data_IF_645659803728
#
_entry.id   IF_645659803728
#
_cell.length_a   1.000
_cell.length_b   1.000
_cell.length_c   1.000
_cell.angle_alpha   90.00
_cell.angle_beta   90.00
_cell.angle_gamma   90.00
#
_symmetry.space_group_name_H-M   'P 1'
#
loop_
_entity.id
_entity.type
_entity.pdbx_description
1 polymer ?
#
# COMPACT_ATOMS: atom_id res chain seq x y z
N UNK A 1 -7.61 -48.83 -9.95
CA UNK A 1 -6.69 -49.81 -8.56
C UNK A 1 -6.08 -49.36 -7.88
N UNK A 2 -6.92 -49.19 -6.99
CA UNK A 2 -6.01 -48.55 -5.62
C UNK A 2 -5.98 -49.93 -4.63
N UNK A 3 -5.40 -51.22 -5.64
CA UNK A 3 -5.07 -52.72 -4.45
C UNK A 3 -3.68 -52.58 -5.02
N UNK A 4 -2.64 -52.70 -3.74
CA UNK A 4 -1.63 -53.04 -3.27
C UNK A 4 -0.23 -52.14 -3.27
N UNK A 5 -0.43 -50.86 -3.32
CA UNK A 5 0.73 -49.98 -3.10
C UNK A 5 0.18 -49.60 -1.32
N UNK A 6 0.91 -49.63 -0.58
CA UNK A 6 0.69 -49.09 0.78
C UNK A 6 0.57 -47.39 0.77
N UNK A 7 1.22 -46.71 -0.17
CA UNK A 7 1.45 -45.50 -0.96
C UNK A 7 0.78 -44.96 -2.29
N UNK A 8 -0.28 -44.33 -2.09
CA UNK A 8 -0.50 -43.99 -3.78
C UNK A 8 -0.36 -42.49 -3.42
N UNK A 9 0.84 -41.74 -3.69
CA UNK A 9 1.12 -40.24 -4.05
C UNK A 9 0.69 -39.58 -5.33
N UNK A 10 -0.97 -39.19 -4.67
CA UNK A 10 -1.00 -38.60 -5.49
C UNK A 10 -0.59 -37.43 -5.83
N UNK A 11 0.80 -36.71 -6.33
CA UNK A 11 1.15 -35.74 -7.27
C UNK A 11 -0.08 -35.04 -7.84
N UNK A 12 -1.28 -35.37 -7.08
CA UNK A 12 -1.59 -34.20 -8.28
C UNK A 12 -1.75 -32.83 -8.16
N UNK A 13 -1.47 -32.19 -9.31
CA UNK A 13 -1.23 -31.19 -9.92
C UNK A 13 -1.59 -29.83 -8.62
N UNK A 14 -2.12 -29.77 -8.06
CA UNK A 14 -3.04 -28.92 -6.82
C UNK A 14 -1.84 -27.95 -6.20
N UNK A 15 -0.96 -28.36 -6.08
CA UNK A 15 0.62 -27.78 -5.72
C UNK A 15 1.20 -26.34 -7.33
N UNK A 16 0.45 -26.70 -8.60
CA UNK A 16 0.77 -25.90 -9.56
C UNK A 16 -0.43 -24.87 -9.10
N UNK A 17 0.21 -23.40 -9.66
CA UNK A 17 -0.91 -22.27 -10.00
C UNK A 17 -1.32 -21.82 -9.26
N UNK A 18 -0.88 -21.59 -8.02
CA UNK A 18 -1.45 -20.56 -7.22
C UNK A 18 -0.56 -19.48 -7.10
N UNK A 19 0.32 -18.91 -8.05
CA UNK A 19 1.70 -18.53 -7.98
C UNK A 19 1.31 -16.59 -8.66
N UNK A 20 1.85 -15.97 -8.52
CA UNK A 20 2.62 -14.68 -8.83
C UNK A 20 3.47 -14.69 -9.80
N UNK A 21 3.91 -13.75 -11.09
CA UNK A 21 5.49 -13.70 -11.27
C UNK A 21 6.28 -13.31 -10.32
N UNK A 22 7.63 -13.69 -11.32
CA UNK A 22 8.61 -13.51 -10.27
C UNK A 22 9.22 -11.90 -9.89
N UNK A 23 8.90 -10.73 -11.15
CA UNK A 23 8.95 -9.83 -10.53
C UNK A 23 8.10 -9.14 -9.67
N UNK A 24 6.83 -9.98 -8.73
CA UNK A 24 6.27 -9.00 -8.39
C UNK A 24 6.59 -8.63 -7.16
N UNK A 25 6.27 -7.24 -7.03
CA UNK A 25 6.83 -6.62 -5.72
C UNK A 25 6.10 -7.19 -4.64
N UNK A 26 7.16 -7.54 -3.31
CA UNK A 26 6.44 -8.43 -2.32
C UNK A 26 6.61 -7.30 -0.82
N UNK A 27 6.13 -6.56 -0.14
CA UNK A 27 6.53 -5.74 0.49
C UNK A 27 6.89 -6.32 1.98
N UNK A 28 8.26 -6.60 2.58
CA UNK A 28 8.61 -7.32 3.49
C UNK A 28 9.15 -6.23 4.77
N UNK A 29 9.63 -6.74 6.16
CA UNK A 29 9.88 -5.74 7.33
C UNK A 29 11.50 -5.00 6.96
N UNK A 30 12.12 -5.77 6.01
CA UNK A 30 13.22 -5.02 5.55
C UNK A 30 13.35 -4.49 4.39
N UNK A 31 12.51 -3.95 3.48
CA UNK A 31 12.23 -3.32 2.54
C UNK A 31 11.20 -4.24 1.43
N UNK A 32 11.12 -3.71 -0.06
CA UNK A 32 10.66 -4.41 -0.92
C UNK A 32 11.75 -5.74 -1.21
N UNK A 33 10.81 -6.74 -1.83
CA UNK A 33 11.39 -7.88 -2.50
C UNK A 33 10.87 -8.44 -3.58
N UNK A 34 11.05 -9.15 -4.59
CA UNK A 34 10.06 -9.47 -5.75
C UNK A 34 10.21 -10.97 -4.93
N UNK A 35 8.72 -11.38 -6.11
CA UNK A 35 8.31 -12.77 -5.83
C UNK A 35 9.82 -14.07 -6.11
N UNK A 36 10.55 -13.93 -6.64
CA UNK A 36 11.40 -14.57 -7.16
C UNK A 36 12.62 -14.64 -6.44
N UNK A 37 12.90 -12.98 -5.25
CA UNK A 37 14.04 -13.31 -4.74
C UNK A 37 13.88 -13.90 -2.81
N UNK A 38 12.40 -13.96 -2.96
CA UNK A 38 11.80 -15.02 -1.59
C UNK A 38 12.36 -16.13 -1.27
N UNK A 39 12.67 -16.67 0.01
CA UNK A 39 13.29 -17.55 0.34
C UNK A 39 12.39 -18.29 1.35
N UNK A 40 12.73 -19.90 2.22
CA UNK A 40 12.13 -20.04 3.20
C UNK A 40 12.36 -19.32 4.72
N UNK A 41 11.94 -19.10 5.39
CA UNK A 41 12.29 -18.07 6.75
C UNK A 41 12.19 -16.79 6.45
N UNK A 42 11.85 -16.50 4.76
CA UNK A 42 11.91 -14.56 4.78
C UNK A 42 10.72 -14.04 5.89
N UNK A 43 10.59 -13.33 5.75
CA UNK A 43 9.28 -12.23 5.98
C UNK A 43 7.95 -11.71 5.01
N UNK A 44 7.19 -11.92 5.24
CA UNK A 44 6.50 -10.87 4.37
C UNK A 44 5.49 -9.95 5.65
N UNK A 45 4.44 -9.35 4.45
CA UNK A 45 2.99 -8.95 5.33
C UNK A 45 1.71 -9.65 5.26
N UNK A 46 1.09 -10.04 6.33
CA UNK A 46 -0.56 -10.49 6.65
C UNK A 46 -1.41 -8.91 5.95
N UNK A 47 -2.84 -9.55 5.28
CA UNK A 47 -3.57 -8.39 5.26
C UNK A 47 -3.82 -7.88 6.79
N UNK A 48 -3.45 -8.08 7.71
CA UNK A 48 -3.50 -7.29 9.02
C UNK A 48 -2.35 -6.47 8.99
N UNK A 49 -0.80 -6.33 8.27
CA UNK A 49 -0.26 -5.34 8.16
C UNK A 49 0.90 -6.33 9.18
N UNK A 50 0.82 -7.29 9.80
CA UNK A 50 1.82 -8.02 10.53
C UNK A 50 3.19 -8.62 10.19
N UNK A 51 4.23 -8.58 10.32
CA UNK A 51 5.08 -9.52 9.74
C UNK A 51 4.90 -11.13 10.16
N UNK A 52 4.48 -12.38 9.03
CA UNK A 52 4.33 -13.47 9.18
C UNK A 52 6.07 -14.23 8.19
N UNK A 53 5.88 -15.15 8.69
CA UNK A 53 7.37 -16.30 8.26
C UNK A 53 6.71 -16.62 7.08
N UNK A 54 7.48 -17.38 6.14
CA UNK A 54 7.27 -18.13 4.72
C UNK A 54 7.86 -19.30 5.58
N UNK A 55 7.22 -20.39 5.41
CA UNK A 55 7.51 -21.33 5.77
C UNK A 55 7.81 -22.40 4.97
N UNK A 56 7.33 -22.46 3.45
CA UNK A 56 7.43 -23.07 2.09
C UNK A 56 7.43 -22.36 0.62
N UNK A 57 8.39 -22.70 0.01
CA UNK A 57 7.86 -21.87 -1.65
C UNK A 57 8.16 -23.15 -2.52
N UNK A 58 7.26 -22.55 -3.60
CA UNK A 58 7.15 -23.62 -5.10
C UNK A 58 8.67 -23.30 -5.93
N UNK A 59 8.91 -24.40 -6.55
CA UNK A 59 9.74 -24.56 -7.78
C UNK A 59 9.01 -23.00 -8.93
N UNK A 60 9.51 -22.49 -9.94
CA UNK A 60 8.97 -21.93 -10.77
C UNK A 60 8.13 -22.68 -11.75
N UNK A 61 7.12 -22.07 -12.06
CA UNK A 61 6.29 -22.41 -12.90
C UNK A 61 6.19 -21.92 -13.98
N UNK A 62 6.17 -22.52 -15.62
CA UNK A 62 5.95 -21.73 -16.96
C UNK A 62 5.38 -22.25 -17.51
N UNK A 63 4.76 -21.70 -18.62
CA UNK A 63 3.37 -21.74 -19.55
C UNK A 63 2.19 -22.31 -19.27
N UNK A 64 1.82 -21.54 -17.88
CA UNK A 64 0.56 -21.38 -17.21
C UNK A 64 -0.06 -20.18 -17.96
N UNK A 65 -1.24 -20.04 -17.98
CA UNK A 65 -2.20 -19.33 -18.13
C UNK A 65 -2.32 -18.29 -16.88
N UNK A 66 -1.66 -16.66 -17.70
CA UNK A 66 -1.90 -15.55 -16.46
C UNK A 66 -2.63 -14.71 -17.26
N UNK A 67 -3.58 -14.00 -15.99
CA UNK A 67 -4.10 -13.39 -16.32
C UNK A 67 -4.05 -11.68 -15.47
N UNK A 68 -4.28 -10.60 -15.89
CA UNK A 68 -4.15 -9.21 -15.24
C UNK A 68 -5.95 -8.97 -14.96
N UNK A 69 -5.45 -8.50 -13.54
CA UNK A 69 -6.65 -8.01 -13.04
C UNK A 69 -6.56 -6.29 -12.82
N UNK A 70 -7.66 -5.73 -13.04
CA UNK A 70 -7.94 -4.62 -12.73
C UNK A 70 -8.61 -3.80 -11.73
N UNK A 71 -8.30 -2.74 -10.67
CA UNK A 71 -9.16 -2.66 -9.57
C UNK A 71 -9.72 -0.94 -10.48
N UNK A 72 -10.24 -0.16 -9.71
CA UNK A 72 -10.81 0.96 -9.36
C UNK A 72 -10.59 2.00 -9.44
N UNK A 73 -8.99 1.62 -8.65
CA UNK A 73 -7.99 2.61 -7.68
C UNK A 73 -7.17 2.82 -8.78
N UNK A 74 -7.24 2.00 -10.14
CA UNK A 74 -6.21 1.95 -11.12
C UNK A 74 -4.98 1.12 -11.01
N UNK A 75 -4.53 0.45 -9.63
CA UNK A 75 -3.89 -0.64 -9.56
C UNK A 75 -4.36 -1.91 -10.34
N UNK A 76 -2.77 -2.89 -10.56
CA UNK A 76 -3.32 -3.98 -11.29
C UNK A 76 -2.40 -4.92 -10.62
N UNK A 77 -2.64 -6.15 -10.69
CA UNK A 77 -1.40 -7.42 -10.50
C UNK A 77 -1.84 -8.19 -11.67
N UNK A 78 -1.22 -8.49 -12.33
CA UNK A 78 -1.05 -10.38 -12.78
C UNK A 78 -0.74 -11.46 -11.95
N UNK A 79 -1.59 -12.98 -12.05
CA UNK A 79 -1.39 -13.87 -11.19
C UNK A 79 -2.00 -14.99 -12.36
N UNK A 80 -1.26 -15.96 -11.60
CA UNK A 80 -1.68 -17.40 -12.53
C UNK A 80 -3.30 -17.71 -12.35
N UNK A 81 -3.76 -18.31 -13.56
CA UNK A 81 -5.04 -19.21 -13.78
C UNK A 81 -5.50 -19.39 -12.47
N UNK A 82 -4.94 -20.48 -11.75
CA UNK A 82 -5.07 -21.03 -10.20
C UNK A 82 -5.09 -20.39 -9.17
N UNK A 83 -4.29 -19.02 -9.09
CA UNK A 83 -4.14 -18.09 -7.65
C UNK A 83 -5.24 -17.92 -7.01
N UNK A 84 -5.39 -18.13 -6.24
CA UNK A 84 -6.48 -17.82 -5.35
C UNK A 84 -6.95 -15.86 -4.35
N UNK A 85 -8.06 -15.93 -4.60
CA UNK A 85 -8.20 -14.39 -3.95
C UNK A 85 -9.43 -14.47 -3.25
N UNK A 86 -9.12 -13.88 -2.00
CA UNK A 86 -10.02 -13.66 -0.89
C UNK A 86 -11.04 -12.37 -1.51
N UNK A 87 -11.99 -12.56 -2.38
CA UNK A 87 -13.22 -11.70 -2.81
C UNK A 87 -14.45 -11.49 -2.19
N UNK A 88 -15.07 -10.67 -1.98
CA UNK A 88 -16.51 -10.34 -1.35
C UNK A 88 -17.63 -9.98 -2.94
N UNK A 89 -18.48 -10.80 -3.00
CA UNK A 89 -19.29 -10.42 -4.05
C UNK A 89 -20.86 -9.44 -3.79
N UNK A 90 -20.58 -8.71 -4.48
CA UNK A 90 -21.66 -7.58 -4.84
C UNK A 90 -22.99 -7.95 -4.55
N UNK A 91 -23.86 -7.77 -3.34
CA UNK A 91 -25.12 -7.81 -2.66
C UNK A 91 -25.46 -8.13 -1.43
N UNK A 92 -26.31 -8.53 -0.87
CA UNK A 92 -27.01 -8.73 0.69
C UNK A 92 -25.86 -9.16 1.80
N UNK A 93 -25.49 -10.57 0.86
CA UNK A 93 -24.44 -11.37 1.47
C UNK A 93 -23.04 -11.02 1.49
N UNK A 94 -22.42 -10.40 2.18
CA UNK A 94 -21.17 -9.80 1.58
C UNK A 94 -20.12 -10.56 2.52
N UNK A 95 -20.35 -11.95 2.82
CA UNK A 95 -19.52 -13.18 3.54
C UNK A 95 -18.00 -13.36 2.51
N UNK A 96 -16.80 -13.33 2.91
CA UNK A 96 -15.87 -13.70 1.83
C UNK A 96 -15.71 -15.05 1.04
N UNK A 97 -15.48 -15.21 0.17
CA UNK A 97 -15.47 -16.39 -0.80
C UNK A 97 -14.18 -16.38 -1.39
N UNK A 98 -13.20 -17.25 -1.54
CA UNK A 98 -12.04 -17.76 -1.77
C UNK A 98 -12.22 -18.20 -3.65
N UNK A 99 -11.66 -17.52 -4.71
CA UNK A 99 -12.07 -17.68 -5.95
C UNK A 99 -10.58 -17.53 -6.70
N UNK A 100 -10.58 -18.83 -7.46
CA UNK A 100 -9.33 -19.03 -8.30
C UNK A 100 -9.47 -17.57 -9.22
N UNK A 101 -7.99 -17.02 -9.87
CA UNK A 101 -8.31 -16.14 -11.36
C UNK A 101 -9.16 -16.21 -12.53
N UNK A 102 -8.87 -17.89 -12.67
CA UNK A 102 -10.10 -18.32 -13.74
C UNK A 102 -11.16 -18.40 -13.33
N UNK A 103 -11.58 -18.44 -12.54
CA UNK A 103 -12.82 -18.69 -11.59
C UNK A 103 -13.36 -17.10 -12.09
N UNK A 104 -13.01 -15.96 -11.35
CA UNK A 104 -13.55 -14.74 -11.66
C UNK A 104 -13.57 -14.07 -12.69
N UNK A 105 -12.69 -14.67 -14.04
CA UNK A 105 -12.29 -14.60 -15.61
C UNK A 105 -13.92 -15.23 -15.93
N UNK A 106 -14.29 -16.36 -15.78
CA UNK A 106 -14.82 -16.71 -16.32
C UNK A 106 -16.69 -16.85 -15.54
N UNK A 107 -16.74 -15.88 -14.49
CA UNK A 107 -17.72 -15.76 -13.81
C UNK A 107 -18.10 -13.63 -14.72
N UNK A 108 -17.23 -13.52 -15.54
CA UNK A 108 -17.46 -11.75 -15.67
C UNK A 108 -16.68 -10.75 -14.43
N UNK A 109 -15.98 -10.10 -14.35
CA UNK A 109 -15.70 -9.09 -13.28
C UNK A 109 -16.79 -8.35 -12.88
N UNK A 110 -17.75 -7.53 -13.77
CA UNK A 110 -18.52 -6.67 -13.74
C UNK A 110 -20.36 -7.38 -14.27
N UNK A 111 -21.37 -6.57 -14.38
CA UNK A 111 -22.56 -6.70 -14.41
C UNK A 111 -23.02 -5.42 -14.54
N UNK A 112 -24.44 -5.39 -15.77
CA UNK A 112 -25.18 -4.36 -15.34
C UNK A 112 -26.43 -4.37 -14.41
N UNK A 113 -26.77 -3.65 -13.64
CA UNK A 113 -27.14 -3.48 -12.77
C UNK A 113 -28.86 -3.04 -13.32
N UNK A 114 -29.86 -2.76 -12.52
CA UNK A 114 -30.95 -2.32 -12.87
C UNK A 114 -31.26 -0.93 -13.27
N UNK A 115 -30.16 0.03 -12.76
CA UNK A 115 -29.71 0.91 -13.35
C UNK A 115 -29.22 1.51 -14.66
N UNK A 116 -28.97 -0.04 -15.37
CA UNK A 116 -28.08 0.54 -16.52
C UNK A 116 -26.67 0.52 -16.32
N UNK A 117 -26.16 0.70 -15.34
CA UNK A 117 -25.43 0.79 -15.02
C UNK A 117 -23.63 -0.58 -14.52
N UNK A 118 -22.33 -0.42 -15.29
CA UNK A 118 -21.84 -1.26 -15.11
C UNK A 118 -20.83 -1.49 -13.64
N UNK A 119 -21.45 -2.57 -13.08
CA UNK A 119 -20.98 -2.22 -11.19
C UNK A 119 -19.99 -3.86 -11.10
N UNK A 120 -18.90 -3.53 -10.94
CA UNK A 120 -17.99 -4.40 -10.20
C UNK A 120 -18.89 -5.74 -9.46
N UNK A 121 -18.79 -6.64 -9.78
CA UNK A 121 -19.39 -8.34 -9.16
C UNK A 121 -18.34 -8.34 -7.55
N UNK A 122 -17.33 -8.14 -8.18
CA UNK A 122 -16.18 -8.31 -6.74
C UNK A 122 -15.55 -7.42 -6.03
N UNK A 123 -15.00 -7.81 -4.76
CA UNK A 123 -13.86 -6.63 -4.36
C UNK A 123 -13.02 -7.56 -3.27
N UNK A 124 -11.91 -6.92 -3.38
CA UNK A 124 -10.94 -7.54 -2.03
C UNK A 124 -10.74 -6.15 -1.03
N UNK A 125 -10.53 -6.76 0.07
CA UNK A 125 -10.78 -5.65 1.61
C UNK A 125 -9.03 -5.25 1.34
N UNK A 126 -9.22 -3.68 1.21
CA UNK A 126 -8.34 -3.26 1.90
C UNK A 126 -7.55 -3.63 2.97
N UNK A 127 -5.70 -3.30 2.95
CA UNK A 127 -4.97 -4.19 3.76
C UNK A 127 -5.37 -3.11 5.13
N UNK A 128 -4.85 -3.69 6.39
CA UNK A 128 -4.58 -2.59 7.65
C UNK A 128 -3.20 -1.71 7.34
N UNK A 129 -3.11 -0.83 8.11
CA UNK A 129 -1.38 -0.33 8.10
C UNK A 129 -0.77 -1.57 8.26
N UNK A 130 0.34 -1.30 7.35
CA UNK A 130 1.82 -2.05 7.27
C UNK A 130 2.66 -1.81 8.61
N UNK A 131 3.18 -3.06 9.45
CA UNK A 131 4.09 -2.30 10.86
C UNK A 131 5.04 -2.79 10.34
N UNK A 132 6.14 -1.77 9.99
CA UNK A 132 7.40 -2.15 9.71
C UNK A 132 7.97 -1.31 11.19
N UNK A 133 9.28 -2.50 11.06
CA UNK A 133 9.79 -1.68 12.58
C UNK A 133 10.75 -0.13 12.67
N UNK A 134 10.74 0.45 13.77
CA UNK A 134 10.91 1.60 13.95
C UNK A 134 12.22 1.98 13.69
N UNK A 135 12.45 3.02 13.09
CA UNK A 135 14.02 3.37 12.60
C UNK A 135 13.94 4.40 12.83
N UNK A 136 15.59 4.89 13.56
CA UNK A 136 16.11 6.62 13.55
C UNK A 136 16.17 7.03 12.60
N UNK A 137 15.14 8.36 12.86
CA UNK A 137 16.22 9.24 11.36
C UNK A 137 16.38 9.99 11.80
N UNK A 138 17.30 11.04 10.95
CA UNK A 138 17.45 12.41 11.55
C UNK A 138 17.04 13.31 11.48
N UNK A 139 16.10 13.21 10.54
CA UNK A 139 15.25 15.11 10.62
C UNK A 139 13.52 14.46 11.18
N UNK A 140 13.12 15.09 12.09
CA UNK A 140 11.88 14.30 12.74
C UNK A 140 10.64 14.33 11.46
N UNK A 141 10.02 13.15 11.36
CA UNK A 141 9.79 12.67 10.08
C UNK A 141 7.93 14.10 10.14
N UNK A 142 7.87 14.77 10.91
CA UNK A 142 6.59 15.82 10.40
C UNK A 142 7.70 17.28 9.82
N UNK A 143 8.87 17.16 10.48
CA UNK A 143 9.63 18.52 9.86
C UNK A 143 9.86 18.15 8.40
N UNK A 144 10.33 16.58 8.06
CA UNK A 144 10.91 16.62 6.50
C UNK A 144 9.11 16.79 6.07
N UNK A 145 7.96 16.42 6.31
CA UNK A 145 6.99 16.08 5.95
C UNK A 145 6.60 17.49 5.43
N UNK A 146 6.51 18.47 6.47
CA UNK A 146 6.61 20.25 6.18
C UNK A 146 7.07 20.80 5.07
N UNK A 147 8.86 20.19 5.05
CA UNK A 147 10.02 20.79 4.25
C UNK A 147 9.79 20.30 2.34
N UNK A 148 9.09 18.76 2.31
CA UNK A 148 8.68 18.46 1.08
C UNK A 148 7.90 18.86 0.59
N UNK A 149 6.80 19.82 1.54
CA UNK A 149 5.87 20.19 0.90
C UNK A 149 6.29 21.85 0.63
N UNK A 150 6.34 22.95 1.31
CA UNK A 150 6.53 24.10 1.48
C UNK A 150 7.97 24.62 1.82
N UNK A 151 8.93 23.47 1.67
CA UNK A 151 10.52 24.04 2.09
C UNK A 151 11.02 24.31 0.78
N UNK A 152 12.31 24.84 0.92
CA UNK A 152 12.72 25.97 -0.76
C UNK A 152 13.48 24.13 -0.63
N UNK A 153 13.68 23.91 -2.12
CA UNK A 153 14.60 23.14 -2.47
C UNK A 153 16.05 23.49 -2.32
N UNK A 154 16.27 24.28 -2.07
CA UNK A 154 18.22 24.91 -2.16
C UNK A 154 18.39 24.95 -0.83
N UNK A 155 17.83 25.09 0.06
CA UNK A 155 17.91 25.12 2.02
C UNK A 155 16.89 24.38 2.69
N UNK A 156 17.13 25.36 3.70
CA UNK A 156 16.21 24.70 5.22
C UNK A 156 14.87 25.07 5.27
N UNK A 157 14.84 26.62 4.37
CA UNK A 157 13.56 27.14 4.82
C UNK A 157 12.05 27.10 4.06
N UNK A 158 11.59 27.28 5.05
CA UNK A 158 10.01 26.95 4.97
C UNK A 158 9.24 28.56 4.95
N UNK A 159 7.92 28.09 3.77
CA UNK A 159 7.54 29.61 3.06
C UNK A 159 5.89 29.10 3.91
N UNK A 160 4.83 30.24 4.38
CA UNK A 160 4.32 29.91 4.58
C UNK A 160 3.43 31.41 5.71
N UNK A 161 2.17 31.26 5.87
CA UNK A 161 1.39 32.42 6.11
C UNK A 161 2.03 32.20 8.48
N UNK A 162 1.60 33.46 8.10
CA UNK A 162 2.08 33.68 9.95
C UNK A 162 1.49 32.71 11.05
N UNK A 163 0.30 32.70 10.75
CA UNK A 163 -0.85 31.54 11.58
C UNK A 163 -0.27 30.29 11.85
N UNK A 164 0.55 29.84 10.17
CA UNK A 164 0.71 28.66 10.26
C UNK A 164 2.43 28.19 10.95
N UNK A 165 3.05 29.25 10.35
CA UNK A 165 4.02 29.34 11.34
C UNK A 165 3.93 29.05 12.91
N UNK A 166 3.40 30.06 13.32
CA UNK A 166 3.27 29.60 15.18
C UNK A 166 2.78 28.44 15.04
N UNK A 167 1.99 27.74 14.70
CA UNK A 167 1.37 26.34 15.01
C UNK A 167 2.72 25.23 14.60
N UNK A 168 3.34 25.45 13.16
CA UNK A 168 4.84 24.40 12.82
C UNK A 168 5.89 24.93 14.02
N UNK A 169 5.76 25.85 14.88
CA UNK A 169 6.52 26.11 15.98
C UNK A 169 6.65 25.14 17.24
N UNK A 170 5.48 25.14 17.36
CA UNK A 170 4.84 24.23 18.48
C UNK A 170 5.54 22.56 18.40
N UNK A 171 5.47 22.35 17.07
CA UNK A 171 5.68 20.80 16.51
C UNK A 171 6.87 20.55 15.95
N UNK A 172 7.41 21.18 15.24
CA UNK A 172 8.86 21.17 14.33
C UNK A 172 10.01 21.27 15.40
N UNK A 173 10.84 20.57 15.87
CA UNK A 173 11.58 20.43 16.84
C UNK A 173 12.79 21.09 16.76
N UNK A 174 13.18 22.14 15.59
CA UNK A 174 14.01 23.08 14.98
C UNK A 174 14.06 24.59 15.27
N UNK A 175 15.00 25.04 15.40
CA UNK A 175 14.90 26.98 15.88
C UNK A 175 14.24 27.26 14.35
N UNK A 176 13.29 28.51 14.89
CA UNK A 176 13.40 29.34 13.44
C UNK A 176 14.32 30.51 13.74
N UNK A 177 14.71 31.45 12.52
CA UNK A 177 14.76 32.31 12.53
C UNK A 177 13.94 32.69 11.32
N UNK A 178 13.18 33.91 11.77
CA UNK A 178 12.10 34.57 10.83
C UNK A 178 12.32 35.67 9.97
N UNK A 179 11.62 36.05 9.14
CA UNK A 179 11.98 37.27 7.96
C UNK A 179 10.31 37.24 7.09
N UNK A 180 10.37 38.58 7.30
CA UNK A 180 8.99 38.83 6.04
C UNK A 180 9.70 38.45 4.27
N UNK A 181 8.73 38.26 3.77
CA UNK A 181 8.77 38.22 2.18
C UNK A 181 9.01 40.00 1.49
N UNK A 182 8.30 40.23 1.74
CA UNK A 182 7.83 41.58 1.37
C UNK A 182 6.95 42.03 2.81
N UNK A 183 6.92 43.66 3.40
CA UNK A 183 6.56 44.29 4.05
C UNK A 183 4.56 43.85 3.11
N UNK A 184 3.72 43.42 4.07
CA UNK A 184 2.26 43.14 4.12
C UNK A 184 1.66 42.52 2.77
N UNK A 185 2.54 41.68 2.89
CA UNK A 185 1.74 40.13 1.57
C UNK A 185 2.03 39.07 2.52
N UNK A 186 1.99 39.13 3.86
CA UNK A 186 1.00 37.84 4.69
C UNK A 186 2.14 36.58 4.41
N UNK A 187 3.41 36.75 4.16
CA UNK A 187 3.98 35.53 3.76
C UNK A 187 5.38 35.75 4.14
N UNK A 188 5.54 34.84 5.25
CA UNK A 188 6.54 34.54 6.12
C UNK A 188 7.52 33.53 5.67
N UNK A 189 9.16 33.56 5.76
CA UNK A 189 9.92 32.57 5.99
C UNK A 189 10.62 32.58 6.79
N UNK A 190 10.64 30.89 7.65
CA UNK A 190 11.22 30.38 8.68
C UNK A 190 12.01 29.85 8.25
N UNK A 191 13.77 29.86 8.83
CA UNK A 191 14.97 28.89 8.00
C UNK A 191 14.73 28.21 9.78
N UNK A 192 14.79 26.75 9.21
CA UNK A 192 15.30 25.72 10.22
C UNK A 192 16.64 25.87 10.34
N UNK A 193 17.10 25.97 11.65
CA UNK A 193 18.67 25.82 11.69
C UNK A 193 18.92 24.59 11.88
N UNK A 194 20.46 24.21 11.03
CA UNK A 194 20.42 22.99 10.82
C UNK A 194 20.11 21.84 9.84
N UNK A 195 18.97 22.06 9.88
CA UNK A 195 18.32 20.94 8.47
C UNK A 195 18.83 21.07 7.20
N UNK A 196 19.22 22.24 6.88
CA UNK A 196 20.28 22.04 6.16
C UNK A 196 21.58 21.00 5.38
N UNK A 197 21.84 20.97 6.82
CA UNK A 197 23.07 19.57 6.85
C UNK A 197 22.33 18.45 6.42
N UNK A 198 21.18 18.15 7.12
CA UNK A 198 20.81 16.55 7.37
C UNK A 198 20.01 16.95 5.66
N UNK A 199 19.68 17.36 5.06
CA UNK A 199 18.56 17.65 3.93
C UNK A 199 19.60 17.25 2.77
N UNK A 200 21.45 17.92 2.87
CA UNK A 200 22.31 17.70 1.79
C UNK A 200 22.71 16.31 2.25
N UNK A 201 22.57 15.40 3.36
CA UNK A 201 23.20 14.01 3.31
C UNK A 201 22.04 13.46 2.97
N UNK A 202 20.55 13.09 3.33
CA UNK A 202 19.80 12.54 2.28
C UNK A 202 19.46 12.48 1.03
N UNK A 203 20.02 13.90 0.26
CA UNK A 203 19.91 14.35 -1.36
C UNK A 203 19.00 14.76 -1.68
N UNK A 204 18.21 15.52 -0.42
CA UNK A 204 17.45 16.06 -0.81
C UNK A 204 17.07 17.50 -1.74
N UNK A 205 18.26 18.19 -1.48
CA UNK A 205 18.41 19.64 -1.96
C UNK A 205 17.88 19.47 -3.42
N UNK A 206 17.30 20.37 -4.05
CA UNK A 206 16.88 20.14 -5.82
C UNK A 206 16.52 18.97 -5.73
N UNK A 207 16.03 18.04 -5.14
CA UNK A 207 15.80 16.65 -5.73
C UNK A 207 14.95 16.07 -4.45
N UNK A 208 13.66 16.49 -4.37
CA UNK A 208 13.09 15.77 -2.92
C UNK A 208 11.91 14.87 -3.80
N UNK A 209 12.40 14.08 -2.86
CA UNK A 209 11.63 12.34 -2.69
C UNK A 209 11.81 12.39 -0.96
N UNK A 210 10.92 11.03 -0.81
CA UNK A 210 11.13 10.33 0.66
C UNK A 210 11.81 9.54 0.75
N UNK A 211 12.60 9.62 1.72
CA UNK A 211 14.23 8.44 1.75
C UNK A 211 13.27 6.79 2.13
N UNK A 212 14.23 6.02 1.79
CA UNK A 212 13.71 4.98 2.37
C UNK A 212 13.53 4.43 3.43
N UNK A 213 14.27 5.03 4.14
CA UNK A 213 14.10 4.64 6.09
C UNK A 213 12.87 5.45 6.66
N UNK A 214 12.01 6.48 6.08
CA UNK A 214 11.08 6.84 6.40
C UNK A 214 9.48 6.51 5.87
N UNK A 215 9.94 5.45 4.67
CA UNK A 215 8.65 4.90 3.66
C UNK A 215 9.22 3.44 4.44
N UNK A 216 10.02 3.34 5.10
CA UNK A 216 10.17 1.82 5.70
C UNK A 216 10.44 1.64 7.14
N UNK A 217 9.02 2.82 8.07
CA UNK A 217 9.53 2.88 9.40
C UNK A 217 8.10 2.28 10.19
N UNK A 218 8.15 2.99 11.38
CA UNK A 218 6.83 2.67 12.13
C UNK A 218 5.22 3.60 11.82
N UNK A 219 4.34 2.98 11.95
CA UNK A 219 2.83 3.24 11.45
C UNK A 219 3.38 4.82 12.10
N UNK A 220 4.06 5.46 13.25
CA UNK A 220 4.04 6.36 14.19
C UNK A 220 4.77 7.69 13.21
N UNK A 221 6.29 7.29 12.46
CA UNK A 221 7.00 7.99 11.89
C UNK A 221 6.13 7.97 10.56
N UNK A 222 5.81 7.24 10.07
CA UNK A 222 4.98 7.52 8.73
C UNK A 222 3.85 8.59 8.81
N UNK A 223 3.20 8.48 9.85
CA UNK A 223 1.95 9.38 10.09
C UNK A 223 2.26 10.81 9.93
N UNK A 224 3.78 11.27 11.08
CA UNK A 224 4.23 12.16 11.09
C UNK A 224 4.57 12.49 10.16
N UNK A 225 5.21 11.77 8.91
CA UNK A 225 5.56 12.40 7.69
C UNK A 225 4.19 12.79 6.94
N UNK A 226 3.41 12.07 6.65
CA UNK A 226 2.12 12.55 5.97
C UNK A 226 1.53 13.59 6.77
N UNK A 227 1.40 13.95 8.16
CA UNK A 227 0.80 14.98 8.70
C UNK A 227 1.35 16.65 8.30
N UNK A 228 2.79 16.41 7.86
CA UNK A 228 3.64 17.21 7.16
C UNK A 228 3.59 17.71 6.12
N UNK A 229 3.47 16.27 5.21
CA UNK A 229 2.87 16.86 3.90
C UNK A 229 1.43 17.62 3.77
N UNK A 230 0.61 16.49 4.58
CA UNK A 230 -0.57 17.41 4.69
C UNK A 230 -0.98 18.39 4.75
N UNK A 231 -0.52 19.30 6.19
CA UNK A 231 -0.70 20.44 6.37
C UNK A 231 0.04 21.62 5.42
N UNK A 232 0.81 21.12 4.59
CA UNK A 232 1.36 21.64 3.36
C UNK A 232 0.44 21.89 1.97
N UNK A 233 0.72 20.71 1.20
CA UNK A 233 0.08 20.58 0.25
C UNK A 233 -0.99 19.29 0.08
N UNK A 234 -1.70 18.76 1.45
CA UNK A 234 -2.82 18.97 1.60
C UNK A 234 -4.02 19.60 1.64
N UNK A 235 -5.27 18.98 1.60
CA UNK A 235 -6.49 19.90 1.75
C UNK A 235 -7.61 18.48 2.13
N UNK A 236 -8.75 18.96 2.76
CA UNK A 236 -10.37 18.25 2.94
C UNK A 236 -11.28 18.91 1.64
N UNK A 237 -11.90 17.75 0.91
CA UNK A 237 -12.47 18.61 -0.36
C UNK A 237 -13.97 18.73 0.14
N UNK A 238 -15.19 19.34 -0.55
CA UNK A 238 -16.53 19.79 0.12
C UNK A 238 -17.09 18.39 0.35
N UNK A 239 -16.61 17.11 -0.60
CA UNK A 239 -17.30 16.27 -0.20
C UNK A 239 -16.87 15.00 0.86
N UNK A 240 -15.97 15.93 1.57
CA UNK A 240 -14.93 15.37 2.73
C UNK A 240 -14.01 14.48 2.28
N UNK A 241 -13.36 13.97 1.18
CA UNK A 241 -12.43 12.85 0.62
C UNK A 241 -11.08 14.11 1.31
N UNK A 242 -10.08 13.48 1.78
CA UNK A 242 -8.86 13.57 1.88
C UNK A 242 -7.98 14.21 0.30
N UNK A 243 -7.15 15.06 0.07
CA UNK A 243 -6.79 15.19 -1.26
C UNK A 243 -5.03 16.08 -0.77
N UNK A 244 -3.93 15.40 -1.41
CA UNK A 244 -2.72 15.83 -1.74
C UNK A 244 -2.53 16.31 -2.92
N UNK A 245 -2.05 17.86 -3.63
CA UNK A 245 -1.28 17.66 -4.64
C UNK A 245 0.06 18.37 -5.04
N UNK A 246 0.75 17.33 -5.77
CA UNK A 246 2.24 17.46 -5.88
C UNK A 246 2.45 17.76 -7.67
N UNK A 247 4.08 18.45 -7.56
CA UNK A 247 4.28 18.36 -9.11
C UNK A 247 4.76 17.12 -9.75
N UNK A 248 4.36 16.70 -10.67
CA UNK A 248 4.68 15.33 -11.60
C UNK A 248 5.75 15.65 -12.38
N UNK A 249 6.33 17.07 -13.16
CA UNK A 249 7.40 17.71 -13.43
C UNK A 249 8.59 17.96 -12.76
N UNK A 250 8.70 18.09 -11.74
CA UNK A 250 9.42 18.88 -10.44
C UNK A 250 9.84 17.80 -9.89
N UNK A 251 9.17 16.75 -9.51
CA UNK A 251 9.54 15.68 -8.34
C UNK A 251 8.92 14.74 -8.94
N UNK A 252 8.78 13.54 -9.98
CA UNK A 252 8.24 12.79 -9.94
C UNK A 252 8.26 11.42 -9.03
N UNK A 253 9.43 11.60 -8.62
CA UNK A 253 9.53 10.16 -7.56
C UNK A 253 8.99 10.70 -6.19
N UNK A 254 8.44 12.07 -5.60
CA UNK A 254 7.78 12.36 -4.45
C UNK A 254 6.22 12.06 -5.01
N UNK A 255 5.99 11.91 -5.62
CA UNK A 255 4.41 11.11 -5.98
C UNK A 255 4.14 9.90 -5.75
N UNK A 256 5.11 9.25 -6.53
CA UNK A 256 5.51 7.55 -6.12
C UNK A 256 5.88 7.42 -5.04
N UNK A 257 6.03 8.15 -4.46
CA UNK A 257 6.43 7.94 -2.57
C UNK A 257 5.59 8.16 -1.55
N UNK A 258 4.81 9.32 -2.04
CA UNK A 258 3.79 10.09 -1.40
C UNK A 258 1.98 8.59 -1.44
N UNK A 259 2.59 8.02 -2.78
CA UNK A 259 1.26 7.23 -2.99
C UNK A 259 1.78 5.55 -2.47
N UNK A 260 3.06 5.49 -2.46
CA UNK A 260 3.21 4.50 -1.27
C UNK A 260 3.20 4.59 0.18
N UNK A 261 3.46 5.57 0.51
CA UNK A 261 3.07 5.99 1.76
C UNK A 261 1.56 6.00 2.26
N UNK A 262 1.05 6.37 1.37
CA UNK A 262 -0.93 6.10 2.13
C UNK A 262 -1.44 4.94 1.78
N UNK A 263 -0.72 4.26 0.72
CA UNK A 263 -0.84 2.81 0.09
C UNK A 263 -0.49 2.01 1.48
N UNK A 264 1.23 2.37 2.21
CA UNK A 264 1.45 1.31 3.22
C UNK A 264 0.40 1.72 4.85
N UNK A 265 -0.15 2.65 4.97
CA UNK A 265 -0.94 3.12 5.85
C UNK A 265 -2.52 2.79 5.55
N UNK A 266 -2.55 1.87 4.93
CA UNK A 266 -3.75 1.14 4.79
C UNK A 266 -5.15 2.51 3.64
N UNK A 267 -4.52 2.63 3.36
CA UNK A 267 -5.76 3.76 2.34
C UNK A 267 -5.61 3.12 0.97
N UNK A 268 -7.08 3.30 0.81
CA UNK A 268 -7.16 3.02 -0.92
C UNK A 268 -7.35 4.52 -1.73
N UNK A 269 -6.31 4.61 -2.52
CA UNK A 269 -5.92 5.98 -3.33
C UNK A 269 -5.65 5.90 -4.80
N UNK A 270 -6.89 6.91 -4.96
CA UNK A 270 -7.07 7.62 -6.41
C UNK A 270 -5.75 8.06 -6.90
N UNK A 271 -5.02 7.97 -7.99
CA UNK A 271 -4.33 9.24 -8.68
C UNK A 271 -5.40 9.28 -9.70
N UNK A 272 -4.83 11.11 -9.95
CA UNK A 272 -5.45 11.82 -11.25
C UNK A 272 -4.45 12.96 -11.57
N UNK A 273 -4.37 13.35 -12.63
CA UNK A 273 -3.18 13.60 -13.17
C UNK A 273 -3.96 14.89 -14.00
N UNK A 274 -2.98 15.89 -13.72
CA UNK A 274 -3.38 17.40 -14.22
C UNK A 274 -2.61 17.69 -14.79
N UNK A 275 -2.70 17.72 -16.38
CA UNK A 275 -1.81 18.04 -17.35
C UNK A 275 -1.32 19.56 -17.65
N UNK A 276 -2.32 20.54 -17.14
CA UNK A 276 -2.26 21.60 -17.09
C UNK A 276 -1.48 22.36 -16.57
N UNK A 277 -1.64 21.79 -14.96
CA UNK A 277 -1.05 22.37 -13.85
C UNK A 277 0.56 21.44 -13.82
N UNK A 278 0.51 20.59 -14.67
CA UNK A 278 1.90 19.40 -14.53
C UNK A 278 1.71 18.45 -12.61
N UNK A 279 0.64 18.90 -12.14
CA UNK A 279 0.40 18.40 -11.23
C UNK A 279 -0.43 16.71 -11.09
N UNK A 280 -0.42 16.01 -10.10
CA UNK A 280 -1.04 14.91 -9.67
C UNK A 280 -1.75 15.07 -8.29
N UNK A 281 -2.79 14.51 -8.35
CA UNK A 281 -3.35 14.38 -7.25
C UNK A 281 -3.96 13.07 -6.98
N UNK A 282 -3.78 13.07 -5.28
CA UNK A 282 -4.12 11.78 -4.58
C UNK A 282 -5.45 11.82 -3.84
N UNK A 283 -6.31 11.29 -4.05
CA UNK A 283 -7.25 11.10 -3.39
C UNK A 283 -7.67 10.01 -2.24
N UNK A 284 -8.34 10.29 -0.98
CA UNK A 284 -8.11 9.27 -0.06
C UNK A 284 -9.26 9.40 0.74
N UNK A 285 -9.31 8.69 1.57
CA UNK A 285 -10.09 8.90 2.54
C UNK A 285 -9.63 8.51 4.05
N UNK A 286 -9.65 9.47 4.92
CA UNK A 286 -9.29 9.19 6.70
C UNK A 286 -10.29 9.76 7.12
N UNK A 287 -11.19 9.11 8.11
CA UNK A 287 -11.99 10.05 9.20
C UNK A 287 -10.72 10.15 10.23
N UNK A 288 -10.90 10.65 11.06
CA UNK A 288 -10.34 11.25 12.64
C UNK A 288 -10.11 10.04 13.27
N UNK A 289 -11.22 9.23 13.12
CA UNK A 289 -11.60 7.80 13.98
C UNK A 289 -9.98 7.11 13.87
N UNK A 290 -9.81 6.87 12.49
CA UNK A 290 -8.79 6.20 12.40
C UNK A 290 -7.50 6.73 12.15
N UNK A 291 -7.19 7.74 12.14
CA UNK A 291 -5.59 8.73 11.92
C UNK A 291 -6.21 10.37 11.84
N UNK A 292 -5.79 11.17 12.71
CA UNK A 292 -5.82 12.54 12.42
C UNK A 292 -4.47 12.77 11.36
N UNK A 293 -4.52 13.24 10.49
CA UNK A 293 -3.71 13.40 9.52
C UNK A 293 -3.39 14.75 9.13
N UNK A 294 -3.94 16.16 9.53
CA UNK A 294 -3.31 17.30 9.78
C UNK A 294 -3.05 17.93 11.56
N UNK A 295 -2.00 18.52 11.40
CA UNK A 295 -1.43 19.21 12.96
C UNK A 295 -2.21 20.62 12.75
N UNK A 296 -2.18 21.30 11.70
CA UNK A 296 -2.66 22.83 11.47
C UNK A 296 -4.20 22.33 11.93
N UNK A 297 -4.59 23.18 12.70
CA UNK A 297 -6.00 23.51 13.26
C UNK A 297 -6.95 23.67 12.46
N UNK A 298 -6.58 24.80 11.86
CA UNK A 298 -7.70 24.59 10.33
C UNK A 298 -7.96 24.11 9.48
N UNK A 299 -7.16 23.12 9.59
CA UNK A 299 -7.50 22.00 8.49
C UNK A 299 -7.80 20.84 9.00
N UNK A 300 -7.21 20.37 10.22
CA UNK A 300 -7.56 19.32 10.99
C UNK A 300 -9.45 19.19 11.09
N UNK A 301 -9.67 20.97 11.75
CA UNK A 301 -11.38 20.42 11.78
C UNK A 301 -12.00 20.89 10.32
N UNK A 302 -11.64 20.41 9.31
CA UNK A 302 -12.09 20.03 8.39
C UNK A 302 -12.12 18.58 8.24
N UNK A 303 -11.07 18.12 8.56
CA UNK A 303 -11.31 16.61 8.98
C UNK A 303 -12.49 15.96 9.41
N UNK A 304 -13.68 15.36 9.07
CA UNK A 304 -14.42 14.32 9.18
C UNK A 304 -14.34 13.59 10.38
N UNK A 305 -15.22 13.44 11.19
CA UNK A 305 -14.70 12.35 12.47
C UNK A 305 -14.86 10.86 12.16
N UNK A 306 -16.33 10.86 11.31
CA UNK A 306 -16.10 9.63 10.80
C UNK A 306 -16.92 9.50 9.14
N UNK A 307 -16.87 8.76 8.42
CA UNK A 307 -17.13 8.28 7.39
C UNK A 307 -18.13 7.39 7.74
N UNK A 308 -19.68 7.26 7.00
CA UNK A 308 -20.42 6.79 6.83
C UNK A 308 -19.98 5.33 6.19
N UNK A 309 -19.59 4.10 6.58
CA UNK A 309 -19.10 3.31 6.02
C UNK A 309 -19.41 3.11 4.65
N UNK A 310 -19.62 3.13 3.64
CA UNK A 310 -19.69 2.37 2.68
C UNK A 310 -18.79 1.32 1.94
N UNK A 311 -19.18 0.11 1.78
CA UNK A 311 -18.01 -1.01 1.40
C UNK A 311 -16.72 -0.61 0.26
N UNK A 312 -16.77 0.68 -0.39
CA UNK A 312 -16.52 1.31 -0.93
C UNK A 312 -15.09 1.59 -0.60
N UNK A 313 -14.68 2.36 0.27
CA UNK A 313 -13.52 2.37 0.60
C UNK A 313 -12.65 1.77 1.67
N UNK A 314 -13.05 0.68 1.86
CA UNK A 314 -12.24 -0.56 2.30
C UNK A 314 -12.24 -1.64 1.41
N UNK A 315 -12.51 -1.17 0.41
CA UNK A 315 -12.75 -2.43 -0.70
C UNK A 315 -12.25 -2.27 -2.04
N UNK A 316 -10.85 -2.49 -2.64
CA UNK A 316 -10.68 -2.35 -4.16
C UNK A 316 -11.57 -3.11 -5.09
N UNK A 317 -12.42 -2.77 -6.04
CA UNK A 317 -13.39 -3.68 -6.90
C UNK A 317 -12.70 -4.00 -8.35
N UNK A 318 -13.08 -5.14 -8.90
CA UNK A 318 -12.23 -6.08 -9.66
C UNK A 318 -12.83 -4.74 -10.79
N UNK A 319 -12.74 -4.53 -11.80
CA UNK A 319 -13.31 -3.49 -13.10
C UNK A 319 -12.86 -4.45 -14.19
N UNK A 320 -11.88 -5.07 -14.24
CA UNK A 320 -12.05 -5.78 -15.60
C UNK A 320 -11.00 -6.80 -15.38
N UNK A 321 -10.60 -7.96 -16.02
CA UNK A 321 -10.17 -9.09 -16.03
C UNK A 321 -9.12 -9.67 -17.60
N UNK A 322 -8.16 -9.91 -17.29
CA UNK A 322 -7.96 -10.11 -18.80
C UNK A 322 -6.72 -11.26 -19.49
N UNK A 323 -6.67 -12.43 -19.99
CA UNK A 323 -5.92 -13.20 -20.37
C UNK A 323 -4.72 -12.29 -20.74
N UNK A 324 -3.34 -12.51 -20.28
CA UNK A 324 -2.28 -12.00 -20.82
C UNK A 324 -1.16 -12.95 -20.96
N UNK A 325 0.20 -12.58 -21.98
CA UNK A 325 1.14 -14.13 -21.96
C UNK A 325 1.40 -14.45 -20.90
N UNK A 326 1.98 -15.63 -20.81
CA UNK A 326 1.92 -16.31 -19.43
C UNK A 326 3.73 -16.03 -19.65
N UNK A 327 3.94 -16.08 -17.96
CA UNK A 327 5.68 -15.55 -17.61
C UNK A 327 5.68 -16.34 -16.27
N UNK A 328 6.91 -16.45 -16.00
CA UNK A 328 7.45 -17.37 -15.18
C UNK A 328 6.63 -17.21 -13.51
N UNK A 329 6.07 -17.90 -12.68
CA UNK A 329 5.90 -17.89 -11.92
C UNK A 329 6.25 -18.51 -10.35
N UNK A 330 5.50 -18.12 -9.12
CA UNK A 330 6.32 -18.93 -8.22
C UNK A 330 5.15 -19.03 -6.72
N UNK A 331 5.07 -19.48 -5.88
CA UNK A 331 4.11 -19.46 -4.87
C UNK A 331 5.11 -19.35 -3.24
N UNK A 332 4.44 -19.14 -2.84
CA UNK A 332 4.79 -19.07 -1.33
C UNK A 332 4.03 -19.55 -0.26
N UNK A 333 4.08 -20.05 1.01
CA UNK A 333 2.95 -20.65 1.83
C UNK A 333 3.33 -19.67 3.06
N UNK A 334 2.85 -19.25 4.15
CA UNK A 334 2.83 -18.00 5.25
C UNK A 334 2.16 -18.62 5.87
N UNK A 335 2.84 -18.43 7.41
CA UNK A 335 2.54 -18.78 8.60
C UNK A 335 1.17 -17.78 9.37
N UNK A 336 0.12 -17.66 8.42
CA UNK A 336 -0.76 -17.10 8.93
C UNK A 336 -2.79 -17.68 8.90
N UNK A 337 -3.27 -17.28 9.50
CA UNK A 337 -4.64 -18.31 9.74
C UNK A 337 -5.60 -17.94 8.63
N UNK A 338 -5.63 -16.83 8.05
CA UNK A 338 -6.32 -16.52 7.14
C UNK A 338 -5.66 -17.06 5.61
N UNK A 339 -4.39 -17.51 5.88
CA UNK A 339 -3.52 -17.85 4.46
C UNK A 339 -2.97 -15.89 3.36
N UNK A 340 -3.15 -14.93 3.98
CA UNK A 340 -3.19 -14.09 2.74
C UNK A 340 -1.87 -12.97 3.36
N UNK A 341 -1.38 -12.73 2.42
CA UNK A 341 -0.09 -11.75 2.25
C UNK A 341 -0.10 -10.86 1.75
N UNK A 342 0.64 -9.46 1.20
CA UNK A 342 0.71 -8.43 0.56
C UNK A 342 1.49 -8.48 -0.54
N UNK A 343 1.02 -8.27 -1.55
CA UNK A 343 1.55 -7.99 -2.94
C UNK A 343 1.35 -6.76 -3.83
N UNK A 344 2.51 -6.13 -4.50
CA UNK A 344 2.41 -5.52 -5.04
C UNK A 344 2.86 -4.20 -4.22
N UNK A 345 2.86 -3.05 -5.07
CA UNK A 345 3.45 -1.59 -4.59
C UNK A 345 1.89 -1.01 -4.21
N UNK A 346 0.61 -1.52 -4.15
CA UNK A 346 -0.59 -0.58 -3.83
C UNK A 346 -0.71 -1.45 -2.32
N UNK A 347 -0.53 -2.56 -2.06
CA UNK A 347 -0.17 -3.76 -0.62
C UNK A 347 -1.88 -4.40 -0.59
N UNK A 348 -1.82 -4.63 -2.28
CA UNK A 348 -2.69 -5.83 -1.94
C UNK A 348 -3.18 -6.87 -1.51
N UNK A 349 -4.00 -7.48 -0.61
CA UNK A 349 -3.88 -8.87 -0.12
C UNK A 349 -4.17 -10.12 -1.11
N UNK A 350 -3.72 -10.98 -1.66
CA UNK A 350 -3.87 -12.19 -2.09
C UNK A 350 -3.74 -13.23 -1.33
N UNK A 351 -4.06 -14.32 -1.38
CA UNK A 351 -3.92 -15.94 -0.95
C UNK A 351 -3.03 -16.82 -1.26
N UNK A 352 -2.29 -17.28 -0.26
CA UNK A 352 -1.51 -18.56 -0.65
C UNK A 352 -2.52 -19.70 -0.51
N UNK A 353 -1.50 -20.92 -0.71
CA UNK A 353 -1.72 -22.15 -0.51
C UNK A 353 -1.93 -22.87 0.54
N UNK A 354 -3.39 -23.44 1.12
CA UNK A 354 -3.43 -23.97 2.38
C UNK A 354 -3.22 -25.54 2.40
N UNK A 355 -2.94 -26.16 1.23
CA UNK A 355 -3.61 -27.78 1.17
C UNK A 355 -2.16 -28.15 1.38
N UNK A 356 -0.87 -27.97 1.26
CA UNK A 356 0.18 -29.03 1.39
C UNK A 356 0.98 -29.22 2.63
N UNK A 357 0.19 -28.34 3.58
CA UNK A 357 0.92 -28.25 5.34
C UNK A 357 0.47 -29.60 6.19
N UNK A 358 -1.44 -29.45 5.50
CA UNK A 358 -1.76 -30.77 6.26
C UNK A 358 -1.87 -31.85 5.88
N UNK A 359 -1.30 -32.33 4.56
CA UNK A 359 -1.05 -33.55 4.08
C UNK A 359 -0.37 -33.93 4.18
N UNK A 360 1.45 -33.22 4.94
CA UNK A 360 2.67 -33.55 5.12
C UNK A 360 2.36 -33.92 7.50
N UNK A 361 1.87 -32.91 7.68
CA UNK A 361 1.89 -33.31 8.88
C UNK A 361 0.58 -34.52 8.81
N UNK A 362 -0.45 -34.56 8.43
CA UNK A 362 -1.39 -36.11 8.28
C UNK A 362 0.05 -37.12 8.22
N UNK A 363 0.51 -36.76 7.16
CA UNK A 363 2.18 -38.23 6.88
C UNK A 363 2.64 -38.56 8.23
N UNK A 364 2.94 -37.68 8.50
CA UNK A 364 4.03 -37.74 9.72
C UNK A 364 3.71 -37.79 10.92
N UNK A 365 1.91 -37.70 11.41
CA UNK A 365 1.69 -38.04 12.15
C UNK A 365 1.42 -39.32 12.14
N UNK A 366 0.36 -39.72 11.14
CA UNK A 366 0.11 -41.35 10.79
C UNK A 366 1.13 -42.18 10.22
N UNK A 367 2.26 -41.41 10.07
CA UNK A 367 3.16 -42.48 9.71
C UNK A 367 3.92 -42.90 10.41
N UNK A 368 4.44 -42.03 11.63
CA UNK A 368 5.55 -42.07 12.77
C UNK A 368 5.35 -43.31 13.50
N UNK A 369 4.55 -43.83 13.45
CA UNK A 369 4.70 -45.04 14.31
C UNK A 369 4.72 -45.52 13.62
N UNK A 370 5.66 -46.41 12.61
CA UNK A 370 5.73 -47.52 12.11
C UNK A 370 7.34 -47.36 11.75
N UNK A 371 8.12 -46.73 12.11
CA UNK A 371 9.75 -47.26 11.72
C UNK A 371 10.58 -47.38 13.26
#
# INVERSE_FOLDING_TARGET
>A
GFQDNRFNIITTARQAGKALPLDTKIPSPSGWKTMGDLKVGDYVFSDKGVPIKISAISDIFSNHDCYKLYFDDGSTVVADAEHLWEVRKQGRNKTPVVLTTQEIFNQSATFIDSRNKEVSKFSIKVSDPVQYPTKKVKIDPYTLGVWLGDGSSADGRLTCIFDDLLEYKKHIPYNFSESHRKENDGIYFGTMYNLYTDLKEYKLLKNKHIPSDYLINSIENRLELLRGLMDTDGWVEKNGQNCISLSYSKYPQLIEDVYELLCSLGFKVFRKEYKKTNSARLYFQCPKSKFEIFKLSRKLDKQREEIKVSSYINSRFIRKIEKVESVPTKCIVVESDNHLFLCSKHFIPTHNSTTTCGFILWYIIFHSEKT
#
